data_IF_184484259686
#
_entry.id   IF_184484259686
#
_cell.length_a   1.000
_cell.length_b   1.000
_cell.length_c   1.000
_cell.angle_alpha   90.00
_cell.angle_beta   90.00
_cell.angle_gamma   90.00
#
_symmetry.space_group_name_H-M   'P 1'
#
loop_
_entity.id
_entity.type
_entity.pdbx_description
1 polymer ?
#
# COMPACT_ATOMS: atom_id res chain seq x y z
N UNK A 1 -0.78 -2.66 -11.17
CA UNK A 1 0.12 -3.35 -10.14
C UNK A 1 -0.89 -3.38 -8.46
N UNK A 2 -0.70 -3.65 -8.11
CA UNK A 2 -0.82 -4.08 -6.84
C UNK A 2 -0.31 -4.00 -5.51
N UNK A 3 -0.80 -3.06 -4.65
CA UNK A 3 0.53 -2.91 -3.35
C UNK A 3 -0.43 -3.26 -2.50
N UNK A 4 0.46 -4.09 -1.03
CA UNK A 4 0.29 -4.64 0.41
C UNK A 4 0.86 -3.74 0.96
N UNK A 5 0.42 -3.84 1.87
CA UNK A 5 1.69 -3.13 3.46
C UNK A 5 2.06 -4.30 3.79
N UNK A 6 3.49 -4.14 4.45
CA UNK A 6 4.68 -5.34 4.99
C UNK A 6 4.48 -4.59 6.18
N UNK A 7 5.51 -5.62 7.06
CA UNK A 7 5.58 -5.68 8.68
C UNK A 7 7.03 -4.54 8.49
N UNK A 8 7.01 -4.02 9.78
CA UNK A 8 8.49 -3.23 9.69
C UNK A 8 9.74 -3.57 9.47
N UNK A 9 10.76 -3.50 8.71
CA UNK A 9 11.96 -3.89 8.37
C UNK A 9 12.09 -5.27 7.05
N UNK A 10 10.92 -5.35 6.19
CA UNK A 10 10.47 -5.86 4.73
C UNK A 10 11.10 -4.95 3.71
N UNK A 11 11.68 -3.87 3.93
CA UNK A 11 11.95 -3.36 2.68
C UNK A 11 10.88 -2.70 1.78
N UNK A 12 11.37 -2.94 0.66
CA UNK A 12 10.83 -2.53 -0.73
C UNK A 12 10.84 -3.96 -1.90
N UNK A 13 9.97 -4.77 -1.61
CA UNK A 13 9.44 -5.58 -2.30
C UNK A 13 8.82 -5.54 -3.89
N UNK A 14 9.67 -5.08 -5.01
CA UNK A 14 8.60 -4.76 -6.00
C UNK A 14 9.37 -4.67 -7.04
N UNK A 15 9.23 -4.78 -8.29
CA UNK A 15 9.52 -4.46 -9.51
C UNK A 15 10.37 -3.34 -10.01
N UNK A 16 11.95 -3.45 -11.07
CA UNK A 16 12.37 -2.29 -10.98
C UNK A 16 11.83 -0.53 -11.20
N UNK A 17 11.00 -0.54 -11.91
CA UNK A 17 10.17 0.63 -12.18
C UNK A 17 9.54 1.49 -10.99
N UNK A 18 8.73 0.71 -10.58
CA UNK A 18 7.89 0.34 -9.51
C UNK A 18 8.43 0.53 -7.77
N UNK A 19 9.91 0.04 -8.00
CA UNK A 19 10.80 0.44 -6.45
C UNK A 19 11.06 1.63 -6.91
N UNK A 20 11.69 2.27 -7.91
CA UNK A 20 12.41 3.55 -7.57
C UNK A 20 11.03 4.51 -7.85
N UNK A 21 9.97 4.53 -7.94
CA UNK A 21 8.91 5.65 -7.22
C UNK A 21 8.68 4.97 -5.74
N UNK A 22 8.67 3.88 -5.60
CA UNK A 22 8.23 4.27 -3.62
C UNK A 22 9.48 4.50 -3.19
N UNK A 23 11.02 4.02 -3.36
CA UNK A 23 12.26 5.23 -3.15
C UNK A 23 11.76 6.45 -3.37
N UNK A 24 11.99 6.76 -4.22
CA UNK A 24 11.76 8.54 -4.32
C UNK A 24 10.11 9.02 -3.37
N UNK A 25 9.68 8.23 -3.34
CA UNK A 25 8.31 8.80 -2.16
C UNK A 25 8.55 8.19 -1.07
N UNK A 26 9.51 8.13 -0.44
CA UNK A 26 10.26 7.48 0.86
C UNK A 26 9.53 6.73 1.68
N UNK A 27 9.21 5.67 1.20
CA UNK A 27 7.81 4.39 1.32
C UNK A 27 9.29 3.48 1.91
N UNK A 28 9.14 2.52 3.57
CA UNK A 28 9.92 2.38 3.52
C UNK A 28 9.91 0.51 3.76
N UNK A 29 8.37 0.13 3.68
CA UNK A 29 7.92 -1.11 3.95
C UNK A 29 6.36 -1.33 2.89
N UNK A 30 6.71 -1.90 1.37
CA UNK A 30 5.98 -2.63 0.65
C UNK A 30 6.07 -3.77 -0.10
N UNK A 31 5.32 -4.82 -0.34
CA UNK A 31 5.26 -5.51 -1.33
C UNK A 31 3.89 -5.17 -2.51
N UNK A 32 4.64 -5.10 -3.45
CA UNK A 32 4.17 -4.97 -4.80
C UNK A 32 4.19 -5.82 -6.20
N UNK A 33 3.53 -6.39 -6.80
CA UNK A 33 3.28 -7.00 -7.69
C UNK A 33 2.63 -6.22 -9.08
N UNK A 34 3.19 -6.70 -9.83
CA UNK A 34 2.57 -6.13 -11.17
C UNK A 34 2.16 -7.81 -12.26
N UNK A 35 0.83 -7.33 -11.99
CA UNK A 35 -0.25 -8.32 -13.04
C UNK A 35 -0.48 -7.60 -14.29
N UNK A 36 0.24 -8.45 -15.22
CA UNK A 36 -0.07 -7.87 -16.63
C UNK A 36 1.11 -7.84 -17.42
N UNK A 37 1.40 -6.27 -18.15
CA UNK A 37 2.56 -6.35 -18.40
C UNK A 37 3.86 -5.88 -17.83
N UNK A 38 5.12 -6.07 -18.28
CA UNK A 38 6.09 -5.51 -17.67
C UNK A 38 6.80 -4.46 -18.50
N UNK A 39 6.08 -4.05 -19.04
CA UNK A 39 7.13 -3.01 -20.30
C UNK A 39 7.29 -1.87 -19.09
N UNK A 40 8.07 -1.23 -18.50
CA UNK A 40 8.29 0.35 -17.25
C UNK A 40 7.58 1.34 -17.78
N UNK A 41 7.48 1.86 -18.62
CA UNK A 41 6.49 2.94 -18.95
C UNK A 41 5.80 2.84 -18.73
N UNK A 42 4.38 1.83 -18.58
CA UNK A 42 3.08 1.30 -18.49
C UNK A 42 3.15 1.31 -17.18
N UNK A 43 4.34 0.43 -16.44
CA UNK A 43 4.69 0.00 -14.74
C UNK A 43 4.51 1.42 -13.87
N UNK A 44 5.29 2.68 -14.56
CA UNK A 44 5.56 4.10 -13.50
C UNK A 44 3.75 4.46 -13.38
N UNK A 45 2.91 4.48 -14.76
CA UNK A 45 2.26 5.51 -14.96
C UNK A 45 0.91 4.52 -14.51
N UNK A 46 0.65 2.41 -14.38
CA UNK A 46 0.18 1.82 -13.16
C UNK A 46 0.25 2.30 -12.09
N UNK A 47 1.54 2.45 -11.22
CA UNK A 47 1.75 2.83 -9.99
C UNK A 47 1.64 4.04 -9.37
N UNK A 48 1.86 5.09 -10.26
CA UNK A 48 0.97 6.31 -9.55
C UNK A 48 -0.68 6.22 -9.68
N UNK A 49 -1.33 5.72 -11.04
CA UNK A 49 -2.65 5.22 -10.84
C UNK A 49 -2.93 4.79 -9.89
N UNK A 50 -2.17 3.34 -9.25
CA UNK A 50 -2.53 2.77 -7.78
C UNK A 50 -2.74 3.60 -7.15
N UNK A 51 -1.57 4.30 -6.37
CA UNK A 51 -1.16 4.92 -5.60
C UNK A 51 -2.29 6.27 -5.18
N UNK A 52 -2.90 7.09 -6.49
CA UNK A 52 -3.60 7.84 -6.46
C UNK A 52 -5.44 7.31 -5.81
N UNK A 53 -5.16 6.07 -5.84
CA UNK A 53 -6.61 5.46 -5.68
C UNK A 53 -6.51 4.65 -4.13
N UNK A 54 -5.89 5.25 -3.85
CA UNK A 54 -5.39 5.01 -2.06
C UNK A 54 -6.42 6.19 -1.60
N UNK A 55 -7.00 5.63 -0.39
CA UNK A 55 -7.69 6.38 0.59
C UNK A 55 -7.31 6.89 1.77
N UNK A 56 -7.60 8.05 2.56
CA UNK A 56 -7.44 8.03 3.84
C UNK A 56 -8.04 7.60 4.40
N UNK A 57 -7.78 6.38 5.80
CA UNK A 57 -9.05 6.34 6.82
C UNK A 57 -10.14 7.54 7.01
N UNK A 58 -9.56 8.39 7.32
CA UNK A 58 -10.31 10.18 7.99
C UNK A 58 -11.10 10.58 6.33
N UNK A 59 -11.25 10.29 5.29
CA UNK A 59 -12.35 9.96 4.51
C UNK A 59 -13.01 9.08 3.94
N UNK A 60 -12.44 7.71 4.44
CA UNK A 60 -13.72 6.85 4.31
C UNK A 60 -14.34 6.59 5.38
N UNK A 61 -14.12 7.11 6.53
CA UNK A 61 -15.28 7.19 8.26
C UNK A 61 -15.90 8.51 7.97
N UNK A 62 -15.32 9.90 6.94
CA UNK A 62 -15.91 10.97 6.54
C UNK A 62 -17.82 10.37 5.33
N UNK A 63 -16.94 9.66 4.65
CA UNK A 63 -18.02 9.41 3.86
C UNK A 63 -19.01 7.99 4.14
N UNK A 64 -18.64 7.33 5.23
CA UNK A 64 -19.19 6.30 6.03
C UNK A 64 -20.26 6.88 7.07
N UNK A 65 -19.69 7.81 7.53
CA UNK A 65 -20.50 8.70 8.74
C UNK A 65 -20.55 8.43 10.27
N UNK A 66 -18.89 7.18 10.05
CA UNK A 66 -18.38 6.49 11.19
C UNK A 66 -17.27 7.17 11.63
N UNK A 67 -16.92 7.10 12.90
CA UNK A 67 -15.31 7.38 13.79
C UNK A 67 -14.60 7.12 13.16
N UNK A 68 -13.38 7.87 13.27
CA UNK A 68 -11.93 6.98 12.20
C UNK A 68 -11.65 6.21 13.46
N UNK A 69 -12.21 6.11 14.64
CA UNK A 69 -11.61 4.95 15.34
C UNK A 69 -11.56 3.36 14.81
N UNK A 70 -13.42 3.61 14.55
CA UNK A 70 -14.06 2.28 14.17
C UNK A 70 -13.34 1.84 12.31
N UNK A 71 -13.07 2.65 11.92
CA UNK A 71 -12.09 2.42 10.09
C UNK A 71 -10.94 1.71 10.82
N UNK A 72 -10.32 2.04 11.86
CA UNK A 72 -8.58 1.36 12.26
C UNK A 72 -8.54 -0.19 12.93
N UNK A 73 -9.29 -0.20 13.72
CA UNK A 73 -9.79 -1.00 14.58
C UNK A 73 -9.67 -2.35 13.73
N UNK A 74 -9.68 -2.29 12.53
CA UNK A 74 -10.08 -3.39 11.79
C UNK A 74 -8.39 -3.78 10.88
N UNK A 75 -7.12 -2.53 11.25
CA UNK A 75 -5.95 -2.50 10.72
C UNK A 75 -5.28 -3.46 11.76
N UNK A 76 -5.35 -3.46 13.30
CA UNK A 76 -4.56 -3.69 14.48
C UNK A 76 -4.64 -5.27 14.40
N UNK A 77 -6.23 -5.40 14.65
CA UNK A 77 -5.84 -6.71 14.57
C UNK A 77 -5.49 -7.70 13.66
N UNK A 78 -4.65 -7.41 12.61
CA UNK A 78 -3.85 -7.91 11.46
C UNK A 78 -2.43 -7.91 12.51
N UNK A 79 -1.58 -6.67 12.68
CA UNK A 79 -0.46 -7.02 13.73
C UNK A 79 -0.37 -8.02 14.73
N UNK A 80 -1.52 -7.54 15.99
CA UNK A 80 -1.78 -8.82 17.13
C UNK A 80 -1.67 -9.92 16.02
N UNK A 81 -2.16 -10.63 15.21
CA UNK A 81 -2.39 -11.89 14.92
C UNK A 81 -1.17 -12.50 13.66
N UNK A 82 0.16 -11.21 13.57
CA UNK A 82 1.27 -11.72 13.40
C UNK A 82 2.26 -11.75 14.39
N UNK A 83 2.01 -11.13 15.28
CA UNK A 83 2.90 -11.28 16.74
C UNK A 83 2.45 -12.20 17.46
N UNK A 84 1.46 -12.82 17.82
CA UNK A 84 1.30 -14.08 18.32
C UNK A 84 1.52 -15.30 17.61
N UNK A 85 2.30 -15.20 15.92
CA UNK A 85 2.47 -16.31 15.64
C UNK A 85 3.89 -16.50 14.90
#
# INVERSE_FOLDING_TARGET
VVFRTAPPGTGIIAGGPSRAVMEALGVADVVAKSNGTSNPYNLVRATIDALQRTQSPRQVAQRRGIKVADVLQIADQGEEAMAEA
#
